data_IF_207205580040
#
_entry.id   IF_207205580040
#
_cell.length_a   1.000
_cell.length_b   1.000
_cell.length_c   1.000
_cell.angle_alpha   90.00
_cell.angle_beta   90.00
_cell.angle_gamma   90.00
#
_symmetry.space_group_name_H-M   'P 1'
#
loop_
_entity.id
_entity.type
_entity.pdbx_description
1 polymer ?
#
# COMPACT_ATOMS: atom_id res chain seq x y z
N UNK A 1 77.24 70.66 32.90
CA UNK A 1 78.22 69.42 33.30
C UNK A 1 76.95 67.91 33.71
N UNK A 2 76.04 68.48 33.88
CA UNK A 2 74.88 68.07 34.01
C UNK A 2 74.12 66.91 32.72
N UNK A 3 74.43 67.93 31.46
CA UNK A 3 73.77 67.78 30.42
C UNK A 3 74.83 66.58 29.90
N UNK A 4 75.95 66.69 30.13
CA UNK A 4 77.02 66.34 29.60
C UNK A 4 77.23 64.94 29.91
N UNK A 5 76.89 64.76 30.91
CA UNK A 5 76.60 62.52 32.03
C UNK A 5 75.02 62.76 31.57
N UNK A 6 74.11 63.02 31.39
CA UNK A 6 72.69 62.47 30.84
C UNK A 6 73.12 62.00 29.57
N UNK A 7 73.70 62.97 28.68
CA UNK A 7 74.00 62.64 27.33
C UNK A 7 74.89 61.10 27.09
N UNK A 8 75.93 61.10 28.00
CA UNK A 8 76.71 59.92 27.81
C UNK A 8 76.31 58.71 28.52
N UNK A 9 75.53 59.03 29.65
CA UNK A 9 74.22 57.58 30.14
C UNK A 9 73.26 56.94 28.97
N UNK A 10 72.80 58.51 28.60
CA UNK A 10 71.79 57.91 27.39
C UNK A 10 72.72 57.06 26.22
N UNK A 11 73.95 57.38 25.75
CA UNK A 11 74.49 56.69 24.54
C UNK A 11 75.13 55.76 24.85
N UNK A 12 75.66 55.02 26.40
CA UNK A 12 75.99 54.11 26.97
C UNK A 12 74.51 53.05 27.08
N UNK A 13 73.44 53.33 27.28
CA UNK A 13 72.13 52.85 27.14
C UNK A 13 71.52 52.23 26.17
N UNK A 14 72.00 53.19 25.19
CA UNK A 14 71.84 52.61 23.99
C UNK A 14 72.32 52.02 23.01
N UNK A 15 73.77 52.18 23.53
CA UNK A 15 74.48 51.10 23.15
C UNK A 15 74.58 49.46 23.79
N UNK A 16 73.93 49.61 25.08
CA UNK A 16 73.72 48.63 25.70
C UNK A 16 72.45 47.78 24.94
N UNK A 17 71.65 48.19 24.27
CA UNK A 17 70.25 47.58 24.25
C UNK A 17 70.51 47.24 22.84
N UNK A 18 71.31 48.53 22.23
CA UNK A 18 71.79 47.61 20.35
C UNK A 18 72.68 46.12 20.40
N UNK A 19 73.05 45.83 21.49
CA UNK A 19 73.50 44.63 21.55
C UNK A 19 72.73 43.29 21.94
N UNK A 20 71.79 43.75 23.09
CA UNK A 20 71.08 43.00 23.26
C UNK A 20 70.21 42.55 22.36
N UNK A 21 69.88 43.28 21.27
CA UNK A 21 69.30 43.20 20.36
C UNK A 21 69.88 42.48 19.40
N UNK A 22 70.48 42.31 19.04
CA UNK A 22 71.75 41.41 18.04
C UNK A 22 71.78 40.21 18.62
N UNK A 23 71.36 40.08 20.07
CA UNK A 23 71.30 38.35 20.46
C UNK A 23 69.76 38.40 20.46
N UNK A 24 68.94 39.11 20.66
CA UNK A 24 67.23 38.28 20.24
C UNK A 24 67.37 38.01 18.89
N UNK A 25 67.75 38.86 17.95
CA UNK A 25 67.91 38.13 16.43
C UNK A 25 68.52 36.89 15.83
N UNK A 26 69.95 36.65 16.96
CA UNK A 26 70.20 35.28 16.68
C UNK A 26 69.50 34.20 16.88
N UNK A 27 68.94 34.60 18.45
CA UNK A 27 68.27 33.74 18.94
C UNK A 27 66.67 33.12 18.71
N UNK A 28 65.89 34.51 17.79
CA UNK A 28 64.87 34.39 16.28
C UNK A 28 65.33 33.07 15.91
N UNK A 29 66.86 33.44 15.12
CA UNK A 29 67.11 32.80 13.91
C UNK A 29 67.61 31.35 14.10
N UNK A 30 68.15 31.16 15.21
CA UNK A 30 68.36 29.92 16.29
C UNK A 30 67.16 28.93 16.64
N UNK A 31 65.56 29.72 16.18
CA UNK A 31 64.52 29.34 16.83
C UNK A 31 63.93 29.13 18.61
N UNK A 32 65.21 29.62 19.24
CA UNK A 32 65.65 29.30 20.74
C UNK A 32 64.13 30.69 21.45
N UNK A 33 62.94 30.84 20.82
CA UNK A 33 62.03 31.62 21.26
C UNK A 33 61.55 32.10 22.28
N UNK A 34 61.61 31.43 23.45
CA UNK A 34 61.94 31.67 24.96
C UNK A 34 62.54 32.63 25.34
N UNK A 35 63.99 32.29 24.83
CA UNK A 35 65.33 33.43 25.25
C UNK A 35 65.45 34.66 23.89
N UNK A 36 64.54 34.54 22.80
CA UNK A 36 64.74 35.65 22.70
C UNK A 36 63.33 36.56 23.20
N UNK A 37 62.19 35.93 23.66
CA UNK A 37 61.62 36.84 24.52
C UNK A 37 62.38 37.75 25.91
N UNK A 38 62.88 36.52 27.13
CA UNK A 38 63.47 37.02 27.67
C UNK A 38 64.37 38.16 27.89
N UNK A 39 65.31 37.79 26.11
CA UNK A 39 66.15 38.59 26.55
C UNK A 39 65.15 40.32 25.54
N UNK A 40 64.59 40.07 25.09
CA UNK A 40 63.66 41.44 24.48
C UNK A 40 63.05 41.91 26.07
N UNK A 41 62.59 41.35 27.08
CA UNK A 41 62.62 41.98 28.13
C UNK A 41 63.41 42.55 28.76
N UNK A 42 65.18 42.03 28.75
CA UNK A 42 65.44 42.81 29.18
C UNK A 42 66.37 44.48 28.77
N UNK A 43 66.08 44.38 26.97
CA UNK A 43 66.11 45.49 26.68
C UNK A 43 64.83 46.70 26.84
N UNK A 44 63.41 46.06 27.47
CA UNK A 44 62.21 47.00 27.73
C UNK A 44 62.56 47.56 29.50
N UNK A 45 63.54 46.99 30.36
CA UNK A 45 64.16 47.17 31.39
C UNK A 45 64.72 47.81 31.35
N UNK A 46 65.49 48.49 30.27
CA UNK A 46 66.30 49.34 30.12
C UNK A 46 65.69 50.98 29.15
N UNK A 47 64.97 50.50 28.22
CA UNK A 47 63.96 51.27 26.96
C UNK A 47 62.51 50.47 27.01
N UNK A 48 61.82 51.14 27.89
CA UNK A 48 60.37 50.55 27.96
C UNK A 48 59.27 50.87 26.63
N UNK A 49 60.30 52.09 25.92
CA UNK A 49 59.26 52.19 24.68
C UNK A 49 59.99 51.61 23.19
N UNK A 50 60.98 50.86 23.75
CA UNK A 50 61.70 50.06 22.50
C UNK A 50 60.94 48.88 21.51
N UNK A 51 60.70 49.50 20.27
CA UNK A 51 59.46 48.98 19.11
C UNK A 51 60.28 47.86 19.05
N UNK A 52 62.01 47.75 18.90
CA UNK A 52 62.35 46.90 17.93
C UNK A 52 62.30 45.64 19.11
N UNK A 53 62.23 45.88 20.36
CA UNK A 53 62.56 44.74 21.71
C UNK A 53 60.96 43.96 21.57
N UNK A 54 59.58 44.82 21.07
CA UNK A 54 58.24 44.54 21.11
C UNK A 54 58.17 43.87 19.86
N UNK A 55 58.91 44.32 19.04
CA UNK A 55 59.07 43.21 17.79
C UNK A 55 59.59 41.68 18.02
N UNK A 56 60.64 41.89 18.45
CA UNK A 56 61.52 40.44 18.73
C UNK A 56 60.57 40.14 19.86
N UNK A 57 59.38 40.09 20.66
CA UNK A 57 58.80 39.53 20.93
C UNK A 57 57.47 38.87 20.52
N UNK A 58 56.84 39.76 19.48
CA UNK A 58 56.08 39.76 18.51
C UNK A 58 56.22 38.67 17.78
N UNK A 59 57.63 38.71 17.22
CA UNK A 59 58.27 37.59 16.68
C UNK A 59 58.56 36.41 16.74
N UNK A 60 59.02 36.07 18.10
CA UNK A 60 58.77 35.02 18.95
C UNK A 60 57.32 33.89 19.26
N UNK A 61 56.35 35.41 19.78
CA UNK A 61 55.43 34.97 20.13
C UNK A 61 54.64 34.41 19.00
N UNK A 62 55.05 34.50 17.26
CA UNK A 62 54.49 33.99 15.92
C UNK A 62 55.41 32.51 15.46
N UNK A 63 56.75 32.66 16.55
CA UNK A 63 57.72 31.55 15.82
C UNK A 63 58.05 31.85 14.59
N UNK A 64 58.66 32.97 14.16
CA UNK A 64 59.08 33.95 13.19
C UNK A 64 60.68 34.16 13.27
N UNK A 65 61.83 33.51 12.63
CA UNK A 65 63.21 33.74 12.56
C UNK A 65 63.51 35.07 11.88
N UNK A 66 62.88 35.79 11.28
CA UNK A 66 63.04 36.74 10.34
C UNK A 66 62.05 38.04 9.81
N UNK A 67 62.24 39.18 10.32
CA UNK A 67 61.68 39.85 9.80
C UNK A 67 60.76 40.22 8.40
N UNK A 68 61.42 39.33 7.42
CA UNK A 68 61.10 39.54 6.03
C UNK A 68 59.81 38.41 5.80
N UNK A 69 59.81 37.43 6.59
CA UNK A 69 58.77 36.44 6.97
C UNK A 69 57.87 36.85 7.82
N UNK A 70 57.36 37.49 8.29
CA UNK A 70 56.62 38.34 8.89
C UNK A 70 55.25 37.88 7.97
N UNK A 71 55.18 38.47 6.56
CA UNK A 71 54.06 38.28 5.49
C UNK A 71 53.85 37.08 5.10
N UNK A 72 54.57 36.11 5.39
CA UNK A 72 54.41 34.56 5.22
C UNK A 72 53.40 33.87 6.60
N UNK A 73 53.39 34.55 7.34
CA UNK A 73 52.46 33.88 8.43
C UNK A 73 51.31 33.48 7.91
N UNK A 74 50.34 32.48 8.91
CA UNK A 74 48.93 32.21 8.23
C UNK A 74 48.11 32.82 8.59
N UNK A 75 48.02 33.32 9.99
CA UNK A 75 47.17 34.67 10.31
C UNK A 75 47.44 36.01 10.07
N UNK A 76 46.49 36.79 10.28
CA UNK A 76 47.01 38.22 10.44
C UNK A 76 46.91 38.12 12.31
N UNK A 77 48.24 39.40 12.45
CA UNK A 77 48.69 39.56 13.37
C UNK A 77 48.45 41.09 14.08
N UNK A 78 47.51 41.42 13.65
CA UNK A 78 47.32 42.62 14.10
C UNK A 78 46.66 43.21 15.46
N UNK A 79 46.19 41.81 15.66
CA UNK A 79 45.62 41.71 17.46
C UNK A 79 46.32 41.44 17.88
N UNK A 80 47.89 41.01 18.31
CA UNK A 80 48.61 40.89 19.16
C UNK A 80 49.04 41.79 19.92
N UNK A 81 49.01 41.33 21.38
CA UNK A 81 49.09 42.12 21.92
C UNK A 81 50.68 43.43 21.68
N UNK A 82 51.54 42.58 21.28
CA UNK A 82 53.06 42.95 21.19
C UNK A 82 52.70 43.82 19.53
N UNK A 83 52.44 43.10 18.77
CA UNK A 83 51.94 43.96 17.58
C UNK A 83 51.66 45.29 18.28
N UNK A 84 50.19 45.71 19.30
CA UNK A 84 49.97 46.91 19.58
C UNK A 84 51.08 47.64 20.13
N UNK A 85 52.14 47.54 20.80
CA UNK A 85 52.58 47.59 21.46
C UNK A 85 54.24 48.53 20.50
N UNK A 86 54.48 47.81 19.85
CA UNK A 86 55.27 47.85 18.34
C UNK A 86 54.81 49.04 17.41
N UNK A 87 53.69 48.87 17.52
CA UNK A 87 52.48 50.29 16.66
C UNK A 87 52.55 51.44 17.38
N UNK A 88 52.69 50.98 18.54
CA UNK A 88 52.98 52.24 19.42
C UNK A 88 54.41 53.52 19.48
N UNK A 89 55.17 52.81 19.25
CA UNK A 89 56.40 53.11 19.66
C UNK A 89 57.69 52.94 18.25
N UNK A 90 57.06 52.55 17.09
CA UNK A 90 57.79 52.75 15.89
C UNK A 90 57.94 53.47 14.89
N UNK A 91 58.91 53.74 14.30
CA UNK A 91 59.34 54.62 13.43
C UNK A 91 57.84 54.07 12.29
N UNK A 92 57.92 55.65 11.40
CA UNK A 92 56.66 54.98 10.77
C UNK A 92 57.27 54.20 9.50
N UNK A 93 58.86 53.52 9.11
CA UNK A 93 58.77 52.53 8.15
C UNK A 93 58.64 51.61 8.45
N UNK A 94 59.00 51.15 9.82
CA UNK A 94 58.41 49.65 10.56
C UNK A 94 56.97 49.94 11.13
N UNK A 95 56.45 50.94 11.07
CA UNK A 95 54.84 50.73 11.12
C UNK A 95 54.31 50.65 9.59
N UNK A 96 54.68 51.57 8.21
CA UNK A 96 54.28 50.86 7.02
C UNK A 96 54.20 48.83 6.86
N UNK A 97 55.41 49.28 7.11
CA UNK A 97 55.97 47.49 6.82
C UNK A 97 54.79 46.33 7.29
N UNK A 98 54.89 46.69 8.49
CA UNK A 98 53.62 45.48 9.44
C UNK A 98 52.63 45.58 9.13
N UNK A 99 51.69 47.19 8.74
CA UNK A 99 50.50 46.66 8.34
C UNK A 99 49.92 46.42 7.02
N UNK A 100 51.28 46.69 5.93
CA UNK A 100 51.49 45.65 4.38
C UNK A 100 51.65 44.13 4.65
N UNK A 101 52.23 43.93 5.70
CA UNK A 101 52.66 42.40 5.97
C UNK A 101 50.98 41.49 6.79
N UNK A 102 50.31 42.47 7.32
CA UNK A 102 49.25 42.09 7.67
C UNK A 102 47.98 42.17 6.51
N UNK A 103 48.10 43.12 5.75
CA UNK A 103 47.55 43.27 4.36
C UNK A 103 47.59 41.91 3.67
N UNK A 104 48.93 42.05 2.96
CA UNK A 104 49.46 40.85 2.31
C UNK A 104 48.65 39.29 2.73
N UNK A 105 48.89 38.82 4.12
CA UNK A 105 48.06 37.96 4.74
C UNK A 105 46.94 38.24 4.53
N UNK A 106 46.21 38.95 4.92
CA UNK A 106 44.35 39.12 4.91
C UNK A 106 44.14 38.84 3.03
N UNK A 107 44.83 39.27 2.33
CA UNK A 107 44.64 39.07 1.09
C UNK A 107 44.98 37.75 0.85
N UNK A 108 46.04 37.16 0.74
CA UNK A 108 46.16 35.37 0.48
C UNK A 108 44.87 34.75 1.03
N UNK A 109 44.53 34.81 2.74
CA UNK A 109 43.58 34.23 3.18
C UNK A 109 41.81 34.52 2.39
N UNK A 110 41.75 35.65 2.06
CA UNK A 110 40.44 35.70 1.16
C UNK A 110 40.76 35.49 -0.27
N UNK A 111 41.54 35.26 -1.17
CA UNK A 111 42.18 34.61 -2.11
C UNK A 111 41.92 33.14 -2.06
N UNK A 112 42.46 32.20 -0.87
CA UNK A 112 42.49 30.99 -0.54
C UNK A 112 41.18 30.62 -0.48
N UNK A 113 40.53 31.17 0.62
CA UNK A 113 38.49 31.18 0.93
C UNK A 113 37.89 31.31 -0.87
N UNK A 114 38.31 32.17 -0.93
CA UNK A 114 37.29 32.12 -2.52
C UNK A 114 37.61 31.04 -3.56
N UNK A 115 38.71 30.59 -3.61
CA UNK A 115 39.23 29.75 -4.50
C UNK A 115 38.21 28.39 -3.74
N UNK A 116 38.11 28.20 -2.33
CA UNK A 116 37.66 27.14 -2.17
C UNK A 116 36.68 27.14 -2.18
N UNK A 117 35.56 28.24 -2.08
CA UNK A 117 34.18 28.52 -2.39
C UNK A 117 34.00 28.04 -3.88
N UNK A 118 34.98 28.72 -4.87
CA UNK A 118 35.06 28.46 -6.30
C UNK A 118 34.80 26.58 -6.91
N UNK A 119 35.76 26.13 -6.07
CA UNK A 119 35.68 24.72 -6.64
C UNK A 119 35.03 23.87 -6.19
N UNK A 120 34.41 24.08 -4.82
CA UNK A 120 32.74 23.69 -4.26
C UNK A 120 32.09 24.24 -5.42
N UNK A 121 31.57 24.92 -5.94
CA UNK A 121 30.83 25.58 -6.53
C UNK A 121 31.02 24.60 -8.15
N UNK A 122 32.21 24.24 -8.74
CA UNK A 122 32.47 23.95 -9.77
C UNK A 122 32.13 22.24 -9.53
N UNK A 123 32.39 21.77 -8.26
CA UNK A 123 32.25 20.28 -7.86
C UNK A 123 30.58 20.25 -7.91
N UNK A 124 29.88 21.18 -7.27
CA UNK A 124 28.38 21.24 -7.47
C UNK A 124 27.60 20.93 -9.07
N UNK A 125 28.19 21.30 -9.64
CA UNK A 125 27.81 22.03 -11.07
C UNK A 125 28.62 20.39 -11.72
N UNK A 126 29.24 19.82 -11.32
CA UNK A 126 29.80 18.87 -12.62
C UNK A 126 29.40 17.35 -11.72
N UNK A 127 28.82 17.64 -10.37
CA UNK A 127 27.94 16.40 -9.93
C UNK A 127 26.34 16.83 -10.28
N UNK A 128 25.94 17.69 -10.75
CA UNK A 128 24.69 17.72 -11.31
C UNK A 128 23.94 17.24 -12.47
N UNK A 129 22.96 16.43 -11.86
CA UNK A 129 21.79 15.93 -12.73
C UNK A 129 20.73 15.97 -12.83
N UNK A 130 19.91 17.06 -11.81
CA UNK A 130 18.69 17.35 -12.12
C UNK A 130 18.54 19.12 -12.19
N UNK A 131 17.56 19.77 -12.71
CA UNK A 131 17.04 20.84 -12.70
C UNK A 131 17.26 21.63 -11.58
N UNK A 132 17.13 21.39 -9.96
CA UNK A 132 17.45 21.56 -9.26
C UNK A 132 18.78 21.59 -8.82
N UNK A 133 19.64 20.59 -8.90
CA UNK A 133 21.02 20.56 -9.10
C UNK A 133 22.03 21.53 -9.87
N UNK A 134 21.19 22.04 -10.79
CA UNK A 134 22.09 23.20 -11.10
C UNK A 134 21.77 24.40 -11.17
N UNK A 135 20.36 24.35 -9.92
CA UNK A 135 20.06 25.66 -10.01
C UNK A 135 20.74 26.17 -8.05
N UNK A 136 20.88 24.76 -7.63
CA UNK A 136 22.12 25.33 -6.33
C UNK A 136 23.36 25.46 -6.95
N UNK A 137 23.76 24.65 -8.09
CA UNK A 137 25.44 25.18 -8.44
C UNK A 137 25.22 26.74 -8.50
N UNK A 138 24.25 27.13 -9.04
CA UNK A 138 24.39 28.63 -9.74
C UNK A 138 24.27 29.53 -8.39
N UNK A 139 23.62 29.08 -7.44
CA UNK A 139 23.89 29.76 -6.33
C UNK A 139 25.31 30.24 -5.40
N UNK A 140 25.81 28.95 -5.51
CA UNK A 140 26.89 28.83 -5.31
C UNK A 140 28.08 29.85 -6.29
N UNK A 141 27.91 29.59 -7.08
CA UNK A 141 28.61 30.74 -8.18
C UNK A 141 27.59 32.28 -7.78
N UNK A 142 26.65 32.53 -7.46
CA UNK A 142 26.28 34.06 -7.06
C UNK A 142 26.84 34.01 -5.83
N UNK A 143 27.19 33.90 -4.90
CA UNK A 143 28.33 34.29 -3.65
C UNK A 143 29.52 34.68 -4.34
N UNK A 144 30.10 34.11 -5.00
CA UNK A 144 31.55 34.53 -5.96
C UNK A 144 31.33 35.29 -6.96
N UNK A 145 30.02 35.90 -7.49
CA UNK A 145 30.00 36.42 -8.75
C UNK A 145 31.45 36.44 -9.57
N UNK A 146 32.05 38.23 -8.60
CA UNK A 146 33.04 38.60 -9.38
C UNK A 146 34.75 38.21 -9.33
N UNK A 147 34.27 36.57 -8.82
CA UNK A 147 35.56 35.53 -8.67
C UNK A 147 35.96 34.89 -9.37
N UNK A 148 36.67 35.31 -10.77
CA UNK A 148 37.03 33.96 -12.01
C UNK A 148 36.48 34.37 -12.92
N UNK A 149 35.56 33.34 -13.61
CA UNK A 149 34.49 33.00 -14.57
C UNK A 149 33.23 32.31 -13.53
N UNK A 150 33.30 32.88 -12.70
CA UNK A 150 31.60 32.68 -11.64
C UNK A 150 30.63 32.96 -12.36
N UNK A 151 30.76 34.01 -12.82
CA UNK A 151 29.48 34.68 -13.61
C UNK A 151 29.01 33.89 -14.52
N UNK A 152 30.06 33.65 -15.56
CA UNK A 152 29.52 32.33 -17.10
C UNK A 152 29.49 30.89 -16.76
N UNK A 153 30.03 30.50 -15.50
CA UNK A 153 29.40 29.44 -14.78
C UNK A 153 27.95 29.41 -14.44
N UNK A 154 27.77 30.60 -13.73
CA UNK A 154 26.59 30.64 -13.32
C UNK A 154 25.55 30.28 -14.06
N UNK A 155 25.53 31.08 -15.39
CA UNK A 155 24.59 31.20 -16.25
C UNK A 155 24.87 29.92 -17.66
N UNK A 156 25.91 28.88 -17.00
CA UNK A 156 25.78 27.79 -17.66
C UNK A 156 25.02 26.83 -16.91
N UNK A 157 25.11 26.78 -15.62
CA UNK A 157 24.28 26.38 -14.84
C UNK A 157 22.74 26.06 -15.04
N UNK A 158 22.20 27.53 -15.33
CA UNK A 158 20.75 27.67 -15.58
C UNK A 158 20.23 27.39 -16.84
N UNK A 159 21.46 27.37 -18.10
CA UNK A 159 21.26 26.87 -19.49
C UNK A 159 21.12 24.98 -19.52
N UNK A 160 21.90 24.70 -18.86
CA UNK A 160 21.80 23.50 -18.26
C UNK A 160 20.51 22.14 -17.21
N UNK A 161 19.76 23.39 -16.03
CA UNK A 161 18.99 23.54 -15.72
C UNK A 161 17.84 23.30 -17.21
N UNK A 162 17.75 24.61 -17.75
CA UNK A 162 16.71 24.91 -18.86
C UNK A 162 17.00 22.97 -19.87
N UNK A 163 17.55 22.49 -19.97
CA UNK A 163 17.49 21.42 -21.18
C UNK A 163 17.36 20.05 -20.41
N UNK A 164 17.06 20.39 -18.60
CA UNK A 164 17.18 18.98 -17.95
C UNK A 164 16.09 18.79 -17.91
N UNK A 165 14.84 20.08 -17.53
CA UNK A 165 13.36 20.63 -17.80
C UNK A 165 12.97 20.10 -19.21
N UNK A 166 13.40 20.33 -19.95
CA UNK A 166 12.80 19.89 -21.35
C UNK A 166 13.04 18.58 -21.63
N UNK A 167 13.88 17.76 -21.69
CA UNK A 167 14.00 16.74 -21.60
C UNK A 167 13.37 15.59 -20.45
N UNK A 168 13.11 16.06 -19.57
CA UNK A 168 11.82 15.44 -18.76
C UNK A 168 10.70 15.54 -19.22
N UNK A 169 10.45 16.67 -19.48
CA UNK A 169 8.99 17.02 -19.99
C UNK A 169 8.47 16.24 -21.24
N UNK A 170 9.78 15.87 -22.39
CA UNK A 170 9.58 15.81 -23.54
C UNK A 170 9.89 13.96 -22.95
N UNK A 171 10.03 13.23 -21.98
CA UNK A 171 10.34 11.99 -21.94
C UNK A 171 8.55 11.24 -20.87
N UNK A 172 8.33 12.58 -20.21
CA UNK A 172 6.90 12.19 -19.49
C UNK A 172 6.01 12.12 -20.77
N UNK A 173 5.66 12.85 -21.81
CA UNK A 173 5.07 13.10 -22.70
C UNK A 173 4.73 11.30 -23.45
N UNK A 174 6.01 11.48 -24.01
CA UNK A 174 6.31 9.69 -24.56
C UNK A 174 5.58 8.67 -23.44
N UNK A 175 5.69 8.53 -22.46
CA UNK A 175 5.35 7.56 -21.72
C UNK A 175 3.62 7.64 -21.65
N UNK A 176 3.50 8.99 -21.76
CA UNK A 176 1.80 9.10 -21.64
C UNK A 176 1.19 8.77 -23.27
N UNK A 177 2.02 8.92 -24.14
CA UNK A 177 1.41 8.69 -25.66
C UNK A 177 1.52 7.26 -25.37
N UNK A 178 2.54 6.31 -25.29
CA UNK A 178 2.31 4.94 -24.81
C UNK A 178 1.90 4.30 -24.20
N UNK A 179 1.48 4.59 -22.92
CA UNK A 179 0.28 4.27 -22.00
C UNK A 179 -0.84 4.13 -22.63
N UNK A 180 -1.60 5.71 -23.35
CA UNK A 180 -2.62 5.48 -24.29
C UNK A 180 -2.85 4.20 -25.57
N UNK A 181 -1.70 4.08 -25.85
CA UNK A 181 -1.74 2.97 -26.44
C UNK A 181 -1.98 2.05 -26.24
N UNK A 182 -1.52 1.32 -25.50
CA UNK A 182 -2.00 0.25 -24.69
C UNK A 182 -3.04 0.41 -23.66
N UNK A 183 -3.62 1.03 -23.66
CA UNK A 183 -5.10 1.00 -22.99
C UNK A 183 -5.92 1.32 -23.94
N UNK A 184 -5.84 1.79 -25.42
CA UNK A 184 -6.60 1.70 -26.65
C UNK A 184 -6.38 -0.16 -27.05
N UNK A 185 -5.23 -0.55 -27.67
CA UNK A 185 -5.29 -2.05 -27.67
C UNK A 185 -5.42 -2.90 -26.61
N UNK A 186 -5.48 -2.72 -25.61
CA UNK A 186 -6.36 -3.58 -24.35
C UNK A 186 -8.10 -3.62 -24.66
N UNK A 187 -8.72 -2.04 -24.83
CA UNK A 187 -9.84 -1.66 -24.86
C UNK A 187 -10.01 -2.91 -26.54
N UNK A 188 -9.39 -2.09 -27.20
CA UNK A 188 -9.60 -2.80 -28.97
C UNK A 188 -9.88 -4.96 -28.66
N UNK A 189 -8.45 -5.21 -28.18
CA UNK A 189 -8.94 -6.45 -27.34
C UNK A 189 -10.06 -7.22 -26.69
N UNK A 190 -10.13 -6.58 -25.88
CA UNK A 190 -11.37 -6.88 -24.83
C UNK A 190 -12.97 -6.89 -25.17
N UNK A 191 -13.11 -5.59 -26.58
CA UNK A 191 -14.19 -5.35 -26.42
C UNK A 191 -14.84 -5.73 -28.22
N UNK A 192 -13.51 -5.98 -28.98
CA UNK A 192 -13.57 -6.29 -30.44
C UNK A 192 -13.14 -8.25 -30.45
N UNK A 193 -12.05 -8.44 -30.28
CA UNK A 193 -11.54 -9.56 -30.44
C UNK A 193 -11.68 -10.68 -29.69
N UNK A 194 -12.11 -10.15 -28.19
CA UNK A 194 -12.23 -11.77 -27.77
C UNK A 194 -14.02 -12.03 -27.82
N UNK A 195 -14.52 -11.19 -27.54
CA UNK A 195 -15.97 -11.79 -28.24
C UNK A 195 -15.82 -12.42 -29.51
N UNK A 196 -14.72 -11.79 -30.85
CA UNK A 196 -15.02 -12.47 -31.72
C UNK A 196 -14.42 -13.98 -31.71
N UNK A 197 -13.59 -14.16 -31.09
CA UNK A 197 -13.16 -15.32 -30.83
C UNK A 197 -13.91 -16.46 -30.26
N UNK A 198 -14.75 -15.82 -28.71
CA UNK A 198 -15.28 -16.71 -27.76
C UNK A 198 -16.68 -17.21 -28.80
N UNK A 199 -17.00 -16.00 -29.91
CA UNK A 199 -18.42 -16.74 -30.74
C UNK A 199 -17.98 -17.80 -31.69
N UNK A 200 -16.60 -17.80 -31.94
CA UNK A 200 -16.07 -18.37 -33.24
C UNK A 200 -16.17 -20.22 -32.92
N UNK A 201 -15.50 -19.96 -31.38
CA UNK A 201 -15.59 -21.44 -30.22
C UNK A 201 -17.00 -21.45 -30.04
N UNK A 202 -17.85 -20.85 -29.89
CA UNK A 202 -18.95 -21.29 -29.61
C UNK A 202 -19.65 -21.74 -30.79
N UNK A 203 -19.37 -21.31 -31.86
CA UNK A 203 -20.18 -21.74 -33.42
C UNK A 203 -19.11 -23.30 -33.71
N UNK A 204 -18.17 -23.39 -33.01
CA UNK A 204 -17.19 -24.73 -33.92
C UNK A 204 -17.93 -25.76 -32.21
N UNK A 205 -17.94 -25.35 -31.11
CA UNK A 205 -18.96 -26.42 -30.40
C UNK A 205 -20.24 -26.95 -30.76
N UNK A 206 -21.06 -26.06 -31.74
CA UNK A 206 -22.17 -26.17 -31.98
C UNK A 206 -22.26 -27.30 -33.19
N UNK A 207 -21.14 -26.91 -34.21
CA UNK A 207 -21.10 -27.86 -35.59
C UNK A 207 -20.10 -29.18 -34.91
N UNK A 208 -19.70 -28.94 -33.47
CA UNK A 208 -19.39 -30.86 -33.27
C UNK A 208 -20.22 -31.44 -32.34
N UNK A 209 -21.70 -30.71 -32.25
CA UNK A 209 -22.43 -31.85 -31.61
C UNK A 209 -22.53 -31.48 -30.30
N UNK A 210 -21.76 -30.60 -29.63
CA UNK A 210 -21.42 -29.99 -28.22
C UNK A 210 -22.20 -29.22 -27.71
N UNK A 211 -23.47 -29.66 -27.53
CA UNK A 211 -24.43 -28.64 -27.64
C UNK A 211 -25.08 -27.70 -26.11
N UNK A 212 -24.28 -28.72 -25.44
CA UNK A 212 -24.34 -28.18 -23.67
C UNK A 212 -23.44 -26.86 -23.50
N UNK A 213 -22.21 -27.63 -23.72
CA UNK A 213 -20.87 -26.59 -23.98
C UNK A 213 -20.92 -25.34 -24.99
N UNK A 214 -21.54 -25.77 -26.00
CA UNK A 214 -21.95 -24.40 -27.00
C UNK A 214 -23.05 -23.46 -26.27
N UNK A 215 -24.19 -23.83 -25.54
CA UNK A 215 -25.05 -22.91 -24.98
C UNK A 215 -24.68 -22.44 -23.68
N UNK A 216 -23.52 -23.17 -22.99
CA UNK A 216 -23.08 -22.01 -22.28
C UNK A 216 -21.82 -20.49 -22.58
N UNK A 217 -20.91 -21.30 -23.89
CA UNK A 217 -20.35 -20.05 -24.42
C UNK A 217 -20.93 -19.16 -25.09
N UNK A 218 -22.58 -19.32 -25.48
CA UNK A 218 -23.57 -18.47 -26.32
C UNK A 218 -23.89 -17.94 -25.02
N UNK A 219 -24.42 -17.98 -24.22
CA UNK A 219 -24.79 -17.29 -22.78
C UNK A 219 -23.78 -16.08 -22.31
N UNK A 220 -22.55 -16.44 -22.40
CA UNK A 220 -21.42 -15.64 -21.74
C UNK A 220 -21.57 -14.15 -22.75
N UNK A 221 -21.63 -14.64 -24.29
CA UNK A 221 -21.82 -13.57 -25.43
C UNK A 221 -22.72 -12.40 -25.25
N UNK A 222 -24.25 -12.70 -24.49
CA UNK A 222 -25.05 -12.14 -24.72
C UNK A 222 -26.12 -11.95 -26.05
N UNK A 223 -25.98 -10.75 -26.44
CA UNK A 223 -26.33 -10.37 -27.59
C UNK A 223 -25.38 -10.18 -28.81
N UNK A 224 -24.15 -10.58 -28.88
CA UNK A 224 -22.99 -10.40 -30.05
C UNK A 224 -23.49 -10.88 -30.85
N UNK A 225 -23.75 -10.62 -32.14
CA UNK A 225 -24.36 -11.07 -33.16
C UNK A 225 -25.47 -11.93 -33.13
N UNK A 226 -25.70 -13.27 -33.68
CA UNK A 226 -26.95 -14.30 -33.39
C UNK A 226 -26.58 -15.29 -32.71
N UNK A 227 -25.90 -15.02 -31.15
CA UNK A 227 -25.25 -15.69 -30.40
C UNK A 227 -26.97 -16.42 -29.56
N UNK A 228 -27.94 -15.48 -29.44
CA UNK A 228 -29.32 -15.77 -28.94
C UNK A 228 -29.67 -17.01 -29.73
N UNK A 229 -29.88 -16.37 -31.19
CA UNK A 229 -30.66 -17.51 -32.15
C UNK A 229 -30.10 -18.93 -32.28
N UNK A 230 -29.09 -18.99 -31.80
CA UNK A 230 -27.89 -20.06 -31.69
C UNK A 230 -27.88 -20.88 -30.50
N UNK A 231 -27.89 -19.88 -29.39
CA UNK A 231 -28.44 -20.45 -27.79
C UNK A 231 -29.33 -21.14 -28.31
N UNK A 232 -30.72 -20.75 -28.43
CA UNK A 232 -32.23 -21.38 -28.87
C UNK A 232 -32.38 -22.61 -29.95
N UNK A 233 -31.41 -22.47 -30.57
CA UNK A 233 -31.06 -23.90 -31.71
C UNK A 233 -30.59 -24.69 -31.01
N UNK A 234 -29.04 -24.70 -29.95
CA UNK A 234 -28.52 -25.53 -29.64
C UNK A 234 -29.98 -26.07 -28.25
N UNK A 235 -30.00 -25.39 -27.61
CA UNK A 235 -31.57 -25.73 -26.34
C UNK A 235 -32.40 -26.84 -27.28
N UNK A 236 -32.91 -26.41 -28.43
CA UNK A 236 -33.91 -27.50 -29.23
C UNK A 236 -33.44 -28.43 -29.15
N UNK A 237 -32.17 -28.43 -29.42
CA UNK A 237 -31.27 -30.02 -29.88
C UNK A 237 -31.45 -30.99 -29.04
N UNK A 238 -31.40 -30.66 -27.63
CA UNK A 238 -31.10 -31.25 -26.43
C UNK A 238 -31.90 -31.55 -25.31
N UNK A 239 -32.98 -30.30 -25.52
CA UNK A 239 -34.18 -30.42 -24.76
C UNK A 239 -35.51 -31.03 -25.65
N UNK A 240 -36.11 -31.66 -24.37
CA UNK A 240 -37.87 -31.87 -24.83
C UNK A 240 -38.78 -30.47 -25.27
N UNK A 241 -39.71 -30.52 -25.47
CA UNK A 241 -40.24 -29.06 -26.17
C UNK A 241 -40.65 -28.80 -24.83
N UNK A 242 -41.27 -29.71 -23.49
CA UNK A 242 -41.90 -29.17 -22.26
C UNK A 242 -40.39 -28.10 -21.51
N UNK A 243 -39.51 -28.47 -21.28
CA UNK A 243 -37.96 -28.44 -20.88
C UNK A 243 -37.20 -27.03 -21.89
N UNK A 244 -37.93 -26.82 -23.08
CA UNK A 244 -37.23 -26.04 -23.58
C UNK A 244 -38.07 -25.03 -23.46
N UNK A 245 -39.56 -24.68 -23.38
CA UNK A 245 -39.97 -24.29 -22.80
C UNK A 245 -39.95 -23.71 -21.67
N UNK A 246 -39.98 -24.16 -20.66
CA UNK A 246 -39.91 -23.96 -19.22
C UNK A 246 -38.29 -23.16 -19.14
N UNK A 247 -37.82 -23.29 -19.93
CA UNK A 247 -35.98 -22.87 -20.10
C UNK A 247 -36.37 -21.27 -20.19
N UNK A 248 -37.08 -20.88 -21.72
CA UNK A 248 -37.27 -19.89 -22.40
C UNK A 248 -37.99 -19.16 -21.63
N UNK A 249 -39.19 -19.44 -20.89
CA UNK A 249 -40.04 -18.64 -20.25
C UNK A 249 -39.90 -18.15 -18.77
N UNK A 250 -38.90 -19.09 -18.11
CA UNK A 250 -39.23 -18.65 -17.03
C UNK A 250 -38.01 -17.83 -16.49
N UNK A 251 -38.00 -16.40 -15.77
CA UNK A 251 -36.96 -15.67 -15.35
C UNK A 251 -37.00 -15.88 -13.76
N UNK A 252 -35.75 -15.38 -13.54
CA UNK A 252 -35.42 -15.07 -12.18
C UNK A 252 -36.45 -14.35 -11.24
N UNK A 253 -36.98 -15.17 -10.31
CA UNK A 253 -38.01 -15.03 -9.22
C UNK A 253 -39.30 -15.26 -9.71
N UNK A 254 -39.70 -15.87 -10.96
CA UNK A 254 -41.01 -16.89 -11.17
C UNK A 254 -40.40 -18.43 -10.72
N UNK A 255 -41.73 -18.80 -10.66
CA UNK A 255 -41.89 -19.86 -10.14
C UNK A 255 -43.17 -20.70 -10.81
N UNK A 256 -42.29 -21.77 -10.74
CA UNK A 256 -43.25 -22.71 -11.59
C UNK A 256 -43.29 -24.56 -10.50
N UNK A 257 -44.02 -25.37 -10.71
CA UNK A 257 -44.17 -26.76 -10.17
C UNK A 257 -42.89 -27.71 -10.84
N UNK A 258 -42.35 -28.44 -9.42
CA UNK A 258 -41.87 -29.73 -9.85
C UNK A 258 -41.82 -30.84 -8.61
N UNK A 259 -41.65 -31.57 -8.62
CA UNK A 259 -41.82 -32.19 -7.80
C UNK A 259 -43.35 -32.19 -7.07
N UNK A 260 -43.66 -33.46 -6.50
CA UNK A 260 -44.88 -33.82 -5.15
C UNK A 260 -44.36 -33.61 -4.11
N UNK A 261 -44.39 -32.98 -3.00
CA UNK A 261 -44.23 -33.36 -1.39
C UNK A 261 -45.77 -33.10 -0.60
N UNK A 262 -46.31 -34.29 -0.32
CA UNK A 262 -47.61 -33.60 0.43
C UNK A 262 -48.29 -32.34 -0.47
N UNK A 263 -48.12 -32.68 -1.84
CA UNK A 263 -49.10 -31.64 -2.78
C UNK A 263 -47.97 -31.41 -3.72
N UNK A 264 -48.63 -30.58 -4.87
CA UNK A 264 -47.46 -30.16 -5.51
C UNK A 264 -46.75 -28.79 -5.27
N UNK A 265 -45.60 -29.13 -5.57
CA UNK A 265 -44.60 -27.92 -4.71
C UNK A 265 -44.28 -27.16 -5.86
N UNK A 266 -44.35 -25.90 -5.63
CA UNK A 266 -43.69 -24.81 -6.27
C UNK A 266 -42.39 -24.17 -5.95
N UNK A 267 -41.69 -24.05 -7.04
CA UNK A 267 -40.22 -23.97 -6.91
C UNK A 267 -40.24 -22.23 -7.49
N UNK A 268 -39.07 -21.49 -6.79
CA UNK A 268 -38.42 -20.28 -7.55
C UNK A 268 -37.47 -20.52 -8.20
N UNK A 269 -37.24 -19.30 -9.45
CA UNK A 269 -36.02 -19.46 -9.76
C UNK A 269 -34.95 -18.79 -9.34
N UNK A 270 -33.64 -18.64 -9.07
CA UNK A 270 -32.79 -18.16 -8.24
C UNK A 270 -31.75 -18.19 -9.21
N UNK A 271 -31.55 -18.92 -9.97
CA UNK A 271 -30.10 -18.61 -10.83
C UNK A 271 -30.35 -19.38 -12.01
N UNK A 272 -29.71 -19.22 -13.09
CA UNK A 272 -29.61 -19.86 -14.77
C UNK A 272 -28.33 -19.57 -15.22
N UNK A 273 -27.69 -20.84 -15.52
CA UNK A 273 -27.00 -21.16 -16.12
C UNK A 273 -26.87 -22.23 -16.91
N UNK A 274 -26.65 -22.48 -17.88
CA UNK A 274 -26.64 -23.03 -19.35
C UNK A 274 -28.15 -23.82 -19.57
N UNK A 275 -28.13 -25.25 -19.33
CA UNK A 275 -29.18 -25.91 -18.98
C UNK A 275 -29.86 -26.15 -17.77
N UNK A 276 -29.07 -25.51 -16.73
CA UNK A 276 -29.33 -25.87 -15.40
C UNK A 276 -29.85 -24.70 -15.01
N UNK A 277 -30.70 -25.04 -13.99
CA UNK A 277 -31.73 -23.94 -13.06
C UNK A 277 -31.49 -24.20 -11.68
N UNK A 278 -31.02 -23.05 -10.70
CA UNK A 278 -30.92 -23.47 -9.52
C UNK A 278 -32.39 -22.69 -9.21
N UNK A 279 -33.10 -23.83 -8.28
CA UNK A 279 -34.69 -23.03 -7.67
C UNK A 279 -34.50 -23.64 -6.07
N UNK A 280 -35.39 -22.84 -5.04
CA UNK A 280 -35.60 -22.96 -4.05
C UNK A 280 -37.64 -23.11 -4.02
N UNK A 281 -37.43 -24.09 -2.95
CA UNK A 281 -38.92 -24.35 -2.66
C UNK A 281 -39.77 -22.70 -2.44
N UNK A 282 -40.52 -22.41 -2.93
CA UNK A 282 -41.93 -21.44 -2.71
C UNK A 282 -41.72 -21.26 -1.33
N UNK A 283 -42.99 -21.80 -0.84
CA UNK A 283 -43.31 -22.40 0.45
C UNK A 283 -41.94 -23.42 0.97
N UNK A 284 -42.39 -23.08 2.56
CA UNK A 284 -41.26 -23.80 3.59
C UNK A 284 -42.24 -25.50 3.24
N UNK A 285 -41.38 -26.38 2.69
CA UNK A 285 -42.08 -27.70 2.61
C UNK A 285 -42.24 -28.66 3.84
N UNK A 286 -41.35 -28.43 4.77
CA UNK A 286 -41.28 -29.36 5.83
C UNK A 286 -41.27 -28.56 7.26
N UNK A 287 -41.40 -29.39 8.53
CA UNK A 287 -40.85 -28.72 9.64
C UNK A 287 -39.60 -29.88 10.12
N UNK A 288 -38.28 -29.39 10.37
CA UNK A 288 -37.27 -30.63 11.25
C UNK A 288 -36.43 -30.16 11.97
N UNK A 289 -36.09 -30.76 13.09
CA UNK A 289 -34.70 -30.58 13.87
C UNK A 289 -33.63 -30.88 12.25
N UNK A 290 -32.53 -29.74 12.29
CA UNK A 290 -31.47 -29.65 11.84
C UNK A 290 -30.42 -30.47 12.27
N UNK A 291 -30.23 -30.29 13.17
CA UNK A 291 -29.47 -31.73 13.83
C UNK A 291 -30.14 -33.37 14.31
N UNK A 292 -28.97 -34.18 14.41
CA UNK A 292 -29.88 -35.37 15.13
C UNK A 292 -30.35 -34.90 16.32
N UNK A 293 -31.21 -35.76 16.41
CA UNK A 293 -32.46 -35.96 17.64
C UNK A 293 -31.52 -37.26 18.72
N UNK A 294 -31.57 -37.40 20.00
CA UNK A 294 -31.17 -38.10 20.53
C UNK A 294 -32.21 -39.06 21.00
N UNK A 295 -31.71 -40.62 20.34
CA UNK A 295 -32.82 -41.58 20.85
C UNK A 295 -33.28 -42.06 21.79
N UNK A 296 -32.36 -41.32 23.08
CA UNK A 296 -33.21 -41.57 24.48
C UNK A 296 -33.44 -40.23 25.55
N UNK A 297 -34.95 -40.08 25.19
CA UNK A 297 -34.76 -39.42 27.20
C UNK A 297 -34.01 -39.59 28.16
N UNK A 298 -33.58 -40.48 28.35
CA UNK A 298 -33.27 -41.29 29.51
C UNK A 298 -31.54 -40.74 29.85
N UNK A 299 -30.97 -40.28 28.48
CA UNK A 299 -29.34 -39.74 28.54
C UNK A 299 -29.48 -38.41 28.76
N UNK A 300 -29.12 -38.33 30.20
CA UNK A 300 -28.66 -36.67 30.91
C UNK A 300 -27.52 -36.16 30.43
N UNK A 301 -27.03 -36.69 29.66
CA UNK A 301 -26.11 -35.61 28.89
C UNK A 301 -25.76 -36.48 27.38
N UNK A 302 -26.43 -36.18 26.58
CA UNK A 302 -26.41 -36.02 25.36
C UNK A 302 -25.23 -34.90 24.83
N UNK A 303 -24.21 -35.34 24.42
CA UNK A 303 -23.16 -34.90 24.08
C UNK A 303 -23.37 -34.21 23.02
N UNK A 304 -23.86 -33.25 22.43
CA UNK A 304 -24.12 -31.82 21.50
C UNK A 304 -22.63 -31.99 21.06
N UNK A 305 -22.60 -32.71 19.86
CA UNK A 305 -21.41 -32.43 18.96
C UNK A 305 -21.33 -31.83 17.93
N UNK A 306 -20.37 -30.78 17.62
CA UNK A 306 -20.09 -30.20 16.57
C UNK A 306 -21.20 -30.51 15.43
N UNK A 307 -22.74 -30.10 15.20
CA UNK A 307 -23.30 -29.99 13.93
C UNK A 307 -22.69 -29.25 12.79
N UNK A 308 -22.63 -29.41 12.13
CA UNK A 308 -22.19 -28.58 10.88
C UNK A 308 -23.34 -29.29 9.46
N UNK A 309 -23.52 -28.64 8.51
CA UNK A 309 -23.98 -29.10 7.30
C UNK A 309 -23.42 -30.70 6.86
N UNK A 310 -22.20 -30.80 6.89
CA UNK A 310 -21.79 -32.62 6.76
C UNK A 310 -22.39 -33.55 7.43
N UNK A 311 -22.38 -33.18 8.60
CA UNK A 311 -23.27 -33.97 10.02
C UNK A 311 -24.34 -34.08 10.04
N UNK A 312 -25.34 -33.43 9.69
CA UNK A 312 -26.57 -32.70 9.95
C UNK A 312 -27.62 -33.67 9.87
N UNK A 313 -28.80 -33.98 10.23
CA UNK A 313 -29.64 -34.98 10.19
C UNK A 313 -30.14 -34.61 8.88
N UNK A 314 -30.53 -32.97 8.70
CA UNK A 314 -31.57 -32.43 7.96
C UNK A 314 -31.01 -32.70 6.42
N UNK A 315 -29.77 -32.56 6.17
CA UNK A 315 -28.76 -32.85 5.17
C UNK A 315 -29.15 -34.48 4.17
N UNK A 316 -28.78 -35.53 5.39
CA UNK A 316 -29.11 -36.84 5.34
C UNK A 316 -30.88 -36.88 4.81
N UNK A 317 -31.68 -36.41 5.26
CA UNK A 317 -32.88 -36.39 5.27
C UNK A 317 -33.27 -35.86 3.57
N UNK A 318 -32.98 -34.57 3.50
CA UNK A 318 -32.97 -34.06 2.13
C UNK A 318 -32.63 -34.93 1.08
N UNK A 319 -31.18 -35.89 0.74
CA UNK A 319 -30.53 -36.33 0.13
C UNK A 319 -31.18 -37.93 -0.13
N UNK A 320 -31.82 -38.33 0.91
CA UNK A 320 -32.33 -39.87 1.25
C UNK A 320 -34.00 -40.27 1.71
N UNK A 321 -34.25 -39.29 2.10
CA UNK A 321 -35.72 -39.27 2.22
C UNK A 321 -36.81 -38.58 1.53
N UNK A 322 -36.42 -37.12 1.58
CA UNK A 322 -37.49 -35.99 0.67
C UNK A 322 -37.11 -36.16 -0.70
N UNK A 323 -35.90 -36.50 -1.35
CA UNK A 323 -36.21 -36.89 -2.71
C UNK A 323 -36.71 -37.76 -3.10
N UNK A 324 -36.75 -39.10 -2.34
CA UNK A 324 -37.37 -40.36 -3.18
C UNK A 324 -39.03 -40.11 -2.59
N UNK A 325 -39.48 -39.46 -2.30
CA UNK A 325 -40.64 -38.78 -1.73
C UNK A 325 -41.43 -37.90 -2.21
N UNK A 326 -40.56 -36.42 -2.96
CA UNK A 326 -40.77 -35.63 -3.60
C UNK A 326 -40.84 -35.41 -5.07
N UNK A 327 -39.95 -36.75 -5.71
CA UNK A 327 -39.49 -36.59 -6.96
C UNK A 327 -40.13 -37.92 -7.38
N UNK A 328 -40.60 -38.08 -8.77
CA UNK A 328 -40.28 -39.01 -9.73
C UNK A 328 -38.50 -39.05 -10.14
N UNK A 329 -39.09 -40.68 -10.52
CA UNK A 329 -37.60 -41.28 -11.13
C UNK A 329 -37.07 -40.18 -12.64
N UNK A 330 -38.02 -39.80 -13.06
CA UNK A 330 -38.12 -38.86 -14.14
C UNK A 330 -36.92 -37.84 -13.74
N UNK A 331 -37.60 -37.12 -12.84
CA UNK A 331 -37.53 -35.76 -12.11
C UNK A 331 -35.96 -35.89 -11.50
N UNK A 332 -35.79 -37.07 -10.57
CA UNK A 332 -35.10 -37.22 -9.82
C UNK A 332 -33.56 -37.14 -10.77
N UNK A 333 -33.49 -37.44 -12.06
CA UNK A 333 -32.60 -37.59 -13.36
C UNK A 333 -31.98 -36.24 -13.42
N UNK A 334 -33.43 -35.78 -13.62
CA UNK A 334 -32.94 -33.86 -13.58
C UNK A 334 -32.07 -33.60 -12.25
N UNK A 335 -32.08 -33.51 -10.98
CA UNK A 335 -31.71 -33.13 -10.43
C UNK A 335 -30.23 -33.23 -10.04
N UNK A 336 -29.49 -32.21 -10.52
CA UNK A 336 -27.74 -32.29 -10.54
C UNK A 336 -27.20 -32.14 -9.37
N UNK A 337 -26.22 -33.44 -8.71
CA UNK A 337 -24.85 -33.74 -7.84
C UNK A 337 -24.41 -32.14 -7.92
N UNK A 338 -24.47 -31.25 -7.04
CA UNK A 338 -24.01 -30.11 -6.68
C UNK A 338 -22.77 -30.14 -5.69
N UNK A 339 -21.60 -29.45 -5.76
CA UNK A 339 -20.67 -29.38 -4.77
C UNK A 339 -20.96 -27.83 -4.03
N UNK A 340 -21.32 -28.35 -2.53
CA UNK A 340 -21.87 -27.51 -1.76
C UNK A 340 -20.77 -26.47 -0.90
N UNK A 341 -20.08 -25.96 -1.06
CA UNK A 341 -19.58 -24.81 0.22
C UNK A 341 -19.80 -24.49 1.72
N UNK A 342 -19.52 -25.19 2.84
CA UNK A 342 -20.03 -25.03 3.90
C UNK A 342 -18.85 -24.10 4.17
N UNK A 343 -18.43 -22.71 4.38
CA UNK A 343 -18.06 -21.36 4.79
C UNK A 343 -18.38 -21.24 6.64
N UNK A 344 -17.51 -21.26 7.05
CA UNK A 344 -17.27 -20.31 8.50
C UNK A 344 -18.76 -19.43 8.52
N UNK A 345 -19.58 -19.12 9.70
CA UNK A 345 -20.54 -18.36 10.01
C UNK A 345 -19.68 -16.65 9.77
N UNK A 346 -20.08 -16.11 8.86
CA UNK A 346 -19.36 -14.76 8.31
C UNK A 346 -19.10 -14.08 10.08
N UNK A 347 -19.80 -13.60 10.53
CA UNK A 347 -19.77 -13.05 12.40
C UNK A 347 -19.16 -13.32 12.94
N UNK A 348 -19.51 -14.55 13.65
CA UNK A 348 -18.65 -15.60 14.66
C UNK A 348 -17.94 -16.68 14.17
N UNK A 349 -17.60 -17.01 13.10
CA UNK A 349 -16.66 -17.63 12.68
C UNK A 349 -16.02 -19.27 13.21
N UNK A 350 -17.54 -19.98 13.57
CA UNK A 350 -18.36 -20.74 13.83
C UNK A 350 -17.52 -22.06 12.35
N UNK A 351 -17.32 -22.97 12.60
CA UNK A 351 -16.78 -23.68 12.12
C UNK A 351 -18.01 -24.54 10.87
N UNK A 352 -18.32 -24.58 9.71
CA UNK A 352 -18.83 -24.57 8.79
C UNK A 352 -18.92 -26.31 8.44
N UNK A 353 -17.85 -26.79 8.92
CA UNK A 353 -17.15 -28.03 8.25
C UNK A 353 -16.83 -28.27 7.13
N UNK A 354 -16.26 -29.89 5.99
CA UNK A 354 -16.16 -29.77 4.99
C UNK A 354 -17.37 -29.28 4.46
N UNK A 355 -17.23 -29.34 2.47
CA UNK A 355 -17.75 -29.15 1.78
C UNK A 355 -18.52 -30.33 1.36
N UNK A 356 -19.48 -30.45 0.84
CA UNK A 356 -20.33 -31.72 0.10
C UNK A 356 -20.98 -31.50 -1.05
N UNK A 357 -21.15 -32.76 -1.52
CA UNK A 357 -21.59 -33.23 -2.62
C UNK A 357 -23.15 -33.85 -2.19
N UNK A 358 -23.89 -32.90 -2.66
CA UNK A 358 -25.41 -32.75 -2.31
C UNK A 358 -26.35 -32.73 -3.68
N UNK A 359 -27.10 -33.77 -3.41
CA UNK A 359 -28.50 -33.43 -4.68
C UNK A 359 -29.61 -32.09 -4.24
N UNK A 360 -29.66 -32.28 -3.01
CA UNK A 360 -30.71 -31.19 -2.09
C UNK A 360 -30.25 -30.37 -1.63
N UNK A 361 -29.97 -29.18 -0.55
CA UNK A 361 -29.39 -28.50 0.02
C UNK A 361 -30.28 -27.68 0.77
N UNK A 362 -30.01 -26.96 1.81
CA UNK A 362 -30.03 -25.42 2.04
C UNK A 362 -29.11 -24.54 1.38
N UNK A 363 -29.95 -23.24 1.38
CA UNK A 363 -28.96 -22.08 1.41
C UNK A 363 -28.33 -21.78 2.45
N UNK A 364 -26.67 -20.95 2.28
CA UNK A 364 -26.29 -20.41 3.55
C UNK A 364 -26.31 -19.01 3.17
N UNK A 365 -25.82 -18.71 4.73
CA UNK A 365 -26.14 -17.04 4.67
C UNK A 365 -25.69 -16.40 3.47
N UNK A 366 -24.50 -16.29 2.86
CA UNK A 366 -24.16 -16.03 1.73
C UNK A 366 -24.83 -15.86 0.29
N UNK A 367 -25.83 -16.85 0.11
CA UNK A 367 -26.27 -17.71 -1.09
C UNK A 367 -27.78 -16.75 -0.51
N UNK A 368 -28.14 -16.67 0.62
CA UNK A 368 -29.59 -16.17 0.80
C UNK A 368 -29.40 -14.92 0.59
N UNK A 369 -28.09 -14.26 0.89
CA UNK A 369 -28.36 -12.50 0.51
C UNK A 369 -27.69 -12.22 -0.92
N UNK A 370 -27.19 -13.11 -1.53
CA UNK A 370 -27.01 -13.26 -3.26
C UNK A 370 -28.28 -13.08 -3.87
N UNK A 371 -28.97 -13.98 -3.40
CA UNK A 371 -30.25 -14.46 -4.38
C UNK A 371 -31.34 -13.86 -3.99
N UNK A 372 -31.25 -13.30 -2.94
CA UNK A 372 -32.68 -12.26 -2.22
C UNK A 372 -32.44 -10.89 -2.30
N UNK A 373 -32.71 -10.18 -3.09
CA UNK A 373 -32.42 -8.81 -3.47
C UNK A 373 -33.06 -7.54 -1.94
N UNK A 374 -33.56 -8.45 -1.60
CA UNK A 374 -34.52 -7.50 0.32
C UNK A 374 -34.78 -8.58 0.89
N UNK A 375 -34.78 -8.26 1.81
CA UNK A 375 -35.60 -9.05 3.62
C UNK A 375 -37.48 -9.70 2.37
N UNK A 376 -37.71 -8.92 2.60
CA UNK A 376 -39.48 -9.16 1.85
C UNK A 376 -39.18 -10.23 0.80
N UNK A 377 -38.05 -10.57 0.12
CA UNK A 377 -37.99 -11.66 -0.99
C UNK A 377 -37.15 -12.95 -0.30
N UNK A 378 -37.43 -13.04 1.00
CA UNK A 378 -36.62 -13.96 1.78
C UNK A 378 -37.82 -14.53 2.71
N UNK A 379 -38.59 -13.73 2.76
CA UNK A 379 -40.11 -14.27 3.81
C UNK A 379 -40.52 -15.93 2.68
N UNK A 380 -40.97 -16.54 3.89
CA UNK A 380 -41.71 -17.41 3.32
C UNK A 380 -42.39 -17.97 4.69
N UNK A 381 -43.57 -18.84 3.24
CA UNK A 381 -45.14 -19.13 4.29
C UNK A 381 -44.51 -20.88 4.23
N UNK A 382 -44.66 -21.30 5.55
CA UNK A 382 -45.06 -22.95 5.39
C UNK A 382 -46.05 -23.47 4.55
N UNK A 383 -45.85 -24.32 3.72
CA UNK A 383 -46.99 -25.71 3.67
C UNK A 383 -48.43 -26.07 4.42
N UNK A 384 -49.31 -26.32 4.51
CA UNK A 384 -50.24 -27.13 5.25
C UNK A 384 -49.54 -27.93 5.77
N UNK A 385 -48.57 -28.82 5.30
CA UNK A 385 -48.21 -29.70 6.07
C UNK A 385 -46.74 -29.83 6.73
N UNK A 386 -45.88 -28.89 6.16
CA UNK A 386 -44.93 -27.93 7.72
C UNK A 386 -46.08 -27.20 9.03
N UNK A 387 -46.95 -26.89 8.64
CA UNK A 387 -47.69 -26.01 9.72
C UNK A 387 -48.38 -27.35 10.68
N UNK A 388 -48.58 -28.32 9.66
CA UNK A 388 -49.35 -29.45 10.30
C UNK A 388 -48.08 -30.12 11.32
N UNK A 389 -46.75 -30.10 10.66
CA UNK A 389 -45.84 -30.83 11.87
C UNK A 389 -45.14 -29.65 12.09
N UNK A 390 -45.44 -28.59 13.02
CA UNK A 390 -44.95 -27.82 14.07
C UNK A 390 -44.58 -26.25 13.66
N UNK A 391 -44.21 -26.14 12.15
CA UNK A 391 -43.67 -24.83 11.74
C UNK A 391 -44.68 -23.45 12.39
N UNK A 392 -43.49 -22.81 13.53
CA UNK A 392 -44.22 -21.88 13.92
C UNK A 392 -44.71 -20.64 12.80
N UNK A 393 -45.66 -20.20 12.73
CA UNK A 393 -46.25 -19.35 12.11
C UNK A 393 -46.73 -17.38 12.84
N UNK A 394 -46.13 -16.80 12.19
CA UNK A 394 -45.87 -15.65 12.73
C UNK A 394 -47.14 -14.95 12.55
N UNK A 395 -47.49 -13.63 13.12
CA UNK A 395 -48.65 -12.90 12.48
C UNK A 395 -48.83 -12.45 11.06
N UNK A 396 -47.59 -12.13 10.26
CA UNK A 396 -47.75 -11.63 9.08
C UNK A 396 -48.04 -13.16 8.37
N UNK A 397 -48.17 -14.49 8.59
CA UNK A 397 -48.60 -15.99 7.63
C UNK A 397 -46.71 -16.11 7.52
N UNK A 398 -46.15 -15.95 7.87
CA UNK A 398 -44.86 -16.40 7.38
C UNK A 398 -43.86 -17.27 8.47
N UNK A 399 -42.90 -18.12 8.35
CA UNK A 399 -42.35 -19.08 8.70
C UNK A 399 -41.08 -18.54 9.23
N UNK A 400 -40.28 -19.47 9.84
CA UNK A 400 -38.61 -19.38 10.53
C UNK A 400 -38.11 -20.69 9.26
N UNK A 401 -37.01 -20.29 8.50
CA UNK A 401 -36.48 -21.15 7.55
C UNK A 401 -34.91 -21.43 8.21
N UNK A 402 -34.58 -22.66 8.15
CA UNK A 402 -32.78 -23.34 7.99
C UNK A 402 -31.88 -22.66 7.00
N UNK A 403 -30.61 -22.33 7.36
CA UNK A 403 -30.17 -22.07 6.74
C UNK A 403 -29.15 -22.99 6.76
N UNK A 404 -28.00 -23.43 5.82
CA UNK A 404 -26.99 -24.54 6.28
C UNK A 404 -26.29 -24.27 7.01
N UNK A 405 -25.86 -22.50 7.04
CA UNK A 405 -24.68 -21.83 7.98
C UNK A 405 -24.74 -22.39 9.05
N UNK A 406 -23.42 -22.85 9.95
CA UNK A 406 -23.42 -22.70 11.37
C UNK A 406 -24.25 -21.01 12.02
N UNK A 407 -24.39 -21.53 13.22
CA UNK A 407 -24.95 -20.64 13.87
C UNK A 407 -23.77 -19.56 14.88
N UNK A 408 -24.44 -18.82 16.13
CA UNK A 408 -23.14 -18.64 16.99
C UNK A 408 -22.10 -19.66 17.40
N UNK A 409 -22.91 -20.59 17.96
CA UNK A 409 -22.05 -21.58 18.85
C UNK A 409 -22.13 -22.97 17.83
N UNK A 410 -21.54 -24.43 18.24
CA UNK A 410 -21.03 -25.15 16.91
C UNK A 410 -22.20 -26.29 17.47
N UNK A 411 -23.46 -25.86 18.15
CA UNK A 411 -24.35 -26.41 18.23
C UNK A 411 -25.76 -25.85 17.36
N UNK A 412 -25.58 -24.76 16.84
CA UNK A 412 -26.50 -23.55 16.21
C UNK A 412 -26.29 -23.36 14.76
N UNK A 413 -27.36 -23.50 14.13
CA UNK A 413 -27.75 -23.26 13.12
C UNK A 413 -28.10 -21.41 12.41
N UNK A 414 -27.75 -21.45 11.10
CA UNK A 414 -28.24 -20.24 11.05
C UNK A 414 -29.46 -20.19 10.67
N UNK A 415 -30.23 -19.07 10.47
CA UNK A 415 -31.69 -19.49 9.87
C UNK A 415 -32.42 -17.63 9.77
N UNK A 416 -33.52 -17.58 8.69
CA UNK A 416 -34.11 -16.26 8.46
C UNK A 416 -35.42 -16.50 9.33
N UNK A 417 -36.22 -15.28 9.81
CA UNK A 417 -36.83 -15.02 10.29
C UNK A 417 -37.84 -14.68 9.44
N UNK A 418 -39.52 -15.18 10.13
CA UNK A 418 -40.79 -14.65 9.50
C UNK A 418 -40.89 -13.42 9.04
N UNK A 419 -40.14 -11.90 9.36
CA UNK A 419 -39.39 -10.65 8.74
C UNK A 419 -39.02 -10.79 7.23
N UNK A 420 -38.20 -12.14 7.35
CA UNK A 420 -36.89 -12.25 6.28
C UNK A 420 -35.58 -11.72 6.53
N UNK A 421 -35.21 -11.52 7.87
CA UNK A 421 -34.02 -11.58 8.52
C UNK A 421 -33.41 -12.43 8.92
N UNK A 422 -32.05 -12.32 8.34
CA UNK A 422 -31.18 -13.68 8.51
C UNK A 422 -30.50 -13.35 10.03
N UNK A 423 -30.78 -14.45 10.60
CA UNK A 423 -30.19 -14.26 12.03
C UNK A 423 -28.88 -15.13 11.88
N UNK A 424 -27.87 -14.83 11.73
CA UNK A 424 -26.33 -15.22 11.87
C UNK A 424 -26.32 -16.01 12.99
N UNK A 425 -26.89 -15.59 14.35
CA UNK A 425 -26.41 -15.87 15.58
C UNK A 425 -27.01 -17.81 15.38
N UNK A 426 -28.23 -17.79 14.89
CA UNK A 426 -28.85 -19.12 14.70
C UNK A 426 -30.00 -19.05 15.80
N UNK A 427 -30.48 -20.85 15.69
CA UNK A 427 -30.83 -21.45 17.39
C UNK A 427 -30.33 -22.42 17.45
N UNK A 428 -30.75 -23.36 18.36
CA UNK A 428 -30.36 -24.79 18.49
C UNK A 428 -30.84 -25.51 17.67
N UNK A 429 -29.57 -26.88 17.15
CA UNK A 429 -29.75 -27.55 15.93
C UNK A 429 -30.97 -28.79 16.53
N UNK A 430 -31.44 -28.50 17.90
CA UNK A 430 -32.69 -29.29 18.97
C UNK A 430 -32.66 -28.87 19.61
N UNK A 431 -33.65 -29.10 20.47
CA UNK A 431 -34.04 -28.24 21.63
C UNK A 431 -34.14 -29.34 22.45
N UNK A 432 -34.09 -29.63 23.87
CA UNK A 432 -34.01 -30.47 24.92
C UNK A 432 -35.67 -30.25 25.58
N UNK A 433 -36.34 -29.08 25.26
CA UNK A 433 -37.41 -28.80 25.92
C UNK A 433 -38.72 -28.54 25.00
N UNK A 434 -38.26 -29.27 24.17
CA UNK A 434 -39.79 -29.41 22.53
C UNK A 434 -39.53 -30.62 22.21
N UNK A 435 -40.60 -31.35 22.27
CA UNK A 435 -41.26 -31.87 21.30
C UNK A 435 -41.27 -31.89 19.63
N UNK A 436 -41.48 -30.54 19.13
CA UNK A 436 -41.58 -30.32 17.91
C UNK A 436 -40.42 -29.47 17.25
N UNK A 437 -39.82 -29.53 15.97
CA UNK A 437 -39.08 -28.52 15.61
C UNK A 437 -40.38 -27.33 15.43
N UNK A 438 -39.57 -26.37 15.41
CA UNK A 438 -40.58 -24.45 15.22
C UNK A 438 -39.76 -24.51 14.01
N UNK A 439 -38.67 -24.60 13.28
CA UNK A 439 -38.21 -24.06 11.75
C UNK A 439 -38.12 -24.87 10.93
N UNK A 440 -38.63 -23.91 10.28
CA UNK A 440 -39.44 -24.93 8.63
C UNK A 440 -37.94 -25.51 7.56
N UNK A 441 -38.65 -26.14 7.06
CA UNK A 441 -37.59 -26.69 5.81
C UNK A 441 -37.66 -25.91 4.64
N UNK A 442 -37.01 -24.95 3.68
CA UNK A 442 -37.26 -24.64 2.52
C UNK A 442 -36.06 -25.03 1.86
N UNK A 443 -36.03 -26.10 0.90
CA UNK A 443 -34.83 -26.75 0.13
C UNK A 443 -34.50 -26.15 -1.48
N UNK A 444 -33.31 -25.84 -1.50
CA UNK A 444 -32.69 -25.49 -3.01
C UNK A 444 -32.18 -26.77 -4.02
N UNK A 445 -31.95 -26.72 -5.09
CA UNK A 445 -31.24 -28.11 -5.43
C UNK A 445 -31.76 -27.33 -7.23
N UNK A 446 -30.14 -27.50 -7.93
CA UNK A 446 -30.20 -27.62 -9.50
C UNK A 446 -30.65 -28.67 -10.37
N UNK A 447 -31.73 -28.03 -11.45
CA UNK A 447 -31.98 -29.19 -12.19
C UNK A 447 -31.31 -28.66 -13.23
N UNK A 448 -31.26 -29.96 -14.37
CA UNK A 448 -30.82 -30.13 -15.76
C UNK A 448 -31.94 -30.29 -16.49
N UNK A 449 -32.16 -29.68 -17.75
CA UNK A 449 -33.29 -29.26 -18.32
C UNK A 449 -33.11 -30.46 -19.55
N UNK A 450 -31.37 -30.42 -19.86
CA UNK A 450 -30.79 -31.33 -21.20
C UNK A 450 -30.39 -32.41 -20.59
N UNK A 451 -31.34 -33.15 -19.72
CA UNK A 451 -31.12 -34.90 -19.04
C UNK A 451 -31.89 -35.59 -20.29
N UNK A 452 -31.21 -36.66 -21.02
CA UNK A 452 -31.67 -37.91 -21.59
C UNK A 452 -32.60 -38.91 -21.42
#
# INVERSE_FOLDING_TARGET
>A
METIKKEEFERDAIAGTSTILKRVEIFLEDEEWERADEYCEKVLDIDAENAEAYLGKLMAELHISKKEDLSNYNEPFDDRNNYHKVMRFCDDKLRTKLEKDNEIIKERNHQEYLEGLYSDACNKMEKAKTENDYKNAAKSFEEIIDFSDAKEKKEKCFELAGKTRIDKKARVKKHAILVAIALVVVIVFTTVIQPMMNYNAAVSLMEEGKYKEAITAFEELNDYKDSVDKLDACCLSIMNENNYNLWKNTEIGDSFTFGNYEGETEWILLDKYGTTLLIISKDAVDCAWYGKRPFSFNDSTPKVGNTTWESSYLRWWLNDCFINEAFSTEEQSMIVTTKVSNPNNPEYNTDGGNDTEDKIFLLSIEEAEKYFSSKENRQCKPSAYAKGNGASVSDNGNCFWWLRSPGMYENYAARVDSDGYILEFGTEVFSHYSDHAYTAVRPALWIDLAVE
#
